data_IF_732504404556
#
_entry.id   IF_732504404556
#
_cell.length_a   1.000
_cell.length_b   1.000
_cell.length_c   1.000
_cell.angle_alpha   90.00
_cell.angle_beta   90.00
_cell.angle_gamma   90.00
#
_symmetry.space_group_name_H-M   'P 1'
#
loop_
_entity.id
_entity.type
_entity.pdbx_description
1 polymer ?
#
# COMPACT_ATOMS: atom_id res chain seq x y z
N UNK A 1 30.94 9.48 20.17
CA UNK A 1 30.67 8.61 20.79
C UNK A 1 29.56 9.10 21.10
N UNK A 2 28.36 10.63 21.76
CA UNK A 2 26.91 10.45 21.73
C UNK A 2 26.63 10.69 20.54
N UNK A 3 27.38 10.82 19.17
CA UNK A 3 26.56 10.64 17.44
C UNK A 3 26.43 8.99 16.85
N UNK A 4 27.10 8.19 17.67
CA UNK A 4 26.55 7.42 17.03
C UNK A 4 25.28 6.12 18.37
N UNK A 5 25.08 6.25 19.35
CA UNK A 5 23.85 5.59 20.01
C UNK A 5 22.59 6.53 19.40
N UNK A 6 22.23 7.80 19.17
CA UNK A 6 21.35 8.30 18.70
C UNK A 6 21.38 7.72 16.97
N UNK A 7 21.70 7.66 16.26
CA UNK A 7 21.64 6.94 14.76
C UNK A 7 21.08 5.53 15.14
N UNK A 8 21.75 4.48 16.12
CA UNK A 8 22.03 3.66 16.57
C UNK A 8 20.62 3.21 17.08
N UNK A 9 19.68 4.25 17.77
CA UNK A 9 17.92 4.11 18.29
C UNK A 9 17.40 4.61 17.29
N UNK A 10 17.52 5.02 16.23
CA UNK A 10 16.55 5.74 15.36
C UNK A 10 16.78 4.75 14.30
N UNK A 11 17.82 4.19 13.61
CA UNK A 11 17.96 3.25 12.62
C UNK A 11 17.03 1.67 13.22
N UNK A 12 17.81 1.36 14.56
CA UNK A 12 17.23 -0.05 14.88
C UNK A 12 16.06 0.54 15.73
N UNK A 13 15.34 1.44 16.35
CA UNK A 13 13.62 1.42 16.47
C UNK A 13 12.65 0.87 15.17
N UNK A 14 13.28 1.74 13.75
CA UNK A 14 12.68 1.91 12.22
C UNK A 14 12.31 0.50 11.99
N UNK A 15 13.88 -0.41 12.11
CA UNK A 15 14.12 -1.77 11.11
C UNK A 15 13.54 -2.30 12.68
N UNK A 16 13.49 -2.57 13.23
CA UNK A 16 12.79 -3.15 14.46
C UNK A 16 10.87 -3.41 14.50
N UNK A 17 10.58 -1.97 14.36
CA UNK A 17 9.06 -1.73 13.52
C UNK A 17 8.86 -2.28 12.41
N UNK A 18 9.42 -2.36 11.31
CA UNK A 18 9.63 -2.82 10.36
C UNK A 18 9.52 -4.00 10.02
N UNK A 19 10.66 -4.93 10.92
CA UNK A 19 10.52 -6.60 10.75
C UNK A 19 9.10 -7.35 10.95
N UNK A 20 8.05 -6.35 11.93
CA UNK A 20 6.89 -7.01 12.06
C UNK A 20 5.83 -6.81 11.50
N UNK A 21 6.05 -5.97 10.24
CA UNK A 21 4.90 -5.59 9.23
C UNK A 21 4.56 -6.70 8.14
N UNK A 22 3.42 -7.23 8.35
CA UNK A 22 2.29 -7.69 7.77
C UNK A 22 2.65 -8.54 6.74
N UNK A 23 2.53 -10.00 6.15
CA UNK A 23 2.95 -10.28 4.88
C UNK A 23 2.54 -10.10 3.57
N UNK A 24 0.85 -9.79 3.80
CA UNK A 24 0.42 -9.25 2.67
C UNK A 24 0.78 -7.86 2.05
N UNK A 25 1.21 -6.70 3.26
CA UNK A 25 1.84 -5.57 2.25
C UNK A 25 3.12 -5.64 1.86
N UNK A 26 3.98 -6.32 1.86
CA UNK A 26 5.18 -7.00 1.72
C UNK A 26 5.24 -6.58 0.32
N UNK A 27 4.87 -7.09 -0.67
CA UNK A 27 4.28 -7.12 -2.21
C UNK A 27 4.31 -5.56 -2.63
N UNK A 28 3.68 -4.63 -2.11
CA UNK A 28 2.94 -3.79 -2.22
C UNK A 28 3.73 -2.11 -1.48
N UNK A 29 4.61 -2.63 -0.60
CA UNK A 29 5.39 -1.42 -0.10
C UNK A 29 6.95 -1.78 -0.48
N UNK A 30 7.50 -3.06 -0.59
CA UNK A 30 8.59 -3.36 -1.42
C UNK A 30 9.68 -2.66 -2.26
N UNK A 31 8.60 -2.02 -3.07
CA UNK A 31 9.17 -1.17 -4.55
C UNK A 31 9.82 -0.04 -3.88
N UNK A 32 9.50 0.58 -3.00
CA UNK A 32 9.63 2.15 -2.58
C UNK A 32 10.82 1.99 -1.57
N UNK A 33 11.17 0.71 -0.93
CA UNK A 33 11.82 0.60 0.16
C UNK A 33 13.40 0.12 -0.80
N UNK A 34 13.60 -0.53 -1.83
CA UNK A 34 14.74 -0.80 -2.72
C UNK A 34 15.30 1.14 -3.02
N UNK A 35 14.31 1.77 -3.43
CA UNK A 35 14.90 3.22 -3.62
C UNK A 35 15.56 3.79 -3.04
N UNK A 36 15.41 3.95 -1.38
CA UNK A 36 15.78 4.45 -0.40
C UNK A 36 16.93 3.88 0.71
N UNK A 37 16.88 2.45 0.34
CA UNK A 37 17.92 1.79 1.44
C UNK A 37 18.94 0.65 0.36
N UNK A 38 18.95 1.16 -0.81
CA UNK A 38 20.13 1.05 -1.65
C UNK A 38 21.62 1.00 -1.37
N UNK A 39 22.03 0.58 -0.02
CA UNK A 39 23.49 0.49 0.51
C UNK A 39 23.49 -0.52 1.58
N UNK A 40 23.91 -1.40 0.67
CA UNK A 40 24.75 -3.05 1.20
C UNK A 40 25.17 -2.52 2.69
N UNK A 41 25.20 -2.87 3.62
CA UNK A 41 25.30 -3.21 5.06
C UNK A 41 25.88 -4.45 5.04
N UNK A 42 27.10 -4.68 5.39
CA UNK A 42 27.78 -6.02 5.98
C UNK A 42 27.02 -6.91 6.86
N UNK A 43 27.43 -8.57 6.81
CA UNK A 43 26.63 -9.03 7.96
C UNK A 43 28.30 -8.95 8.68
N UNK A 44 26.84 -9.12 10.24
CA UNK A 44 27.67 -9.14 11.27
C UNK A 44 28.01 -10.67 11.73
N UNK A 45 28.96 -11.00 12.02
CA UNK A 45 29.86 -12.16 12.51
C UNK A 45 29.41 -12.71 14.30
N UNK A 46 28.96 -13.83 14.80
CA UNK A 46 28.74 -13.60 15.76
C UNK A 46 29.79 -13.88 17.24
N UNK A 47 29.31 -12.93 18.52
CA UNK A 47 29.49 -13.35 19.67
C UNK A 47 31.07 -12.31 20.21
N UNK A 48 30.70 -11.41 21.24
CA UNK A 48 31.16 -11.27 22.71
C UNK A 48 30.34 -10.61 23.81
N UNK A 49 30.40 -10.67 24.53
CA UNK A 49 30.28 -10.01 25.98
C UNK A 49 30.61 -9.08 26.63
N UNK A 50 30.11 -7.60 26.94
CA UNK A 50 30.74 -7.28 28.50
C UNK A 50 29.91 -6.43 28.90
N UNK A 51 29.28 -6.65 29.92
CA UNK A 51 29.10 -5.43 31.44
C UNK A 51 29.32 -3.72 31.46
N UNK A 52 28.21 -3.58 31.96
CA UNK A 52 28.38 -2.78 33.01
C UNK A 52 28.48 -0.84 32.92
N UNK A 53 27.37 -0.15 33.70
CA UNK A 53 27.45 0.93 34.69
C UNK A 53 26.90 2.37 33.68
N UNK A 54 25.87 3.20 34.39
CA UNK A 54 25.60 4.11 34.87
C UNK A 54 24.61 5.55 34.49
N UNK A 55 23.67 5.77 34.99
CA UNK A 55 23.24 7.08 35.11
C UNK A 55 23.72 8.68 35.26
N UNK A 56 23.24 9.27 34.76
CA UNK A 56 21.66 10.12 34.72
C UNK A 56 21.47 10.90 33.87
N UNK A 57 19.93 11.49 33.81
CA UNK A 57 19.60 12.16 32.98
C UNK A 57 19.29 14.04 32.60
N UNK A 58 18.91 14.29 32.03
CA UNK A 58 18.48 15.49 31.67
C UNK A 58 17.11 16.04 31.25
N UNK A 59 16.55 17.10 31.92
CA UNK A 59 15.38 17.67 32.00
C UNK A 59 15.02 18.57 30.69
N UNK A 60 14.02 18.18 30.12
CA UNK A 60 13.22 19.68 29.11
C UNK A 60 12.60 20.52 29.75
N UNK A 61 12.92 21.68 28.89
CA UNK A 61 11.84 23.36 28.95
C UNK A 61 11.18 23.07 27.79
N UNK A 62 10.20 23.88 27.98
CA UNK A 62 8.71 24.52 27.49
C UNK A 62 9.07 25.28 26.08
N UNK A 63 8.60 25.18 25.24
CA UNK A 63 8.16 26.01 24.65
C UNK A 63 6.99 26.96 24.39
N UNK A 64 7.29 28.34 24.04
CA UNK A 64 6.39 29.28 24.52
C UNK A 64 5.51 29.95 23.49
N UNK A 65 4.31 30.40 23.49
CA UNK A 65 3.40 30.99 22.58
C UNK A 65 3.74 32.11 22.09
N UNK A 66 3.94 32.26 20.70
CA UNK A 66 3.32 33.91 20.17
C UNK A 66 2.01 34.30 19.12
N UNK A 67 1.43 34.95 19.19
CA UNK A 67 -0.04 35.03 18.70
C UNK A 67 0.09 36.77 18.54
N UNK A 68 -0.27 37.19 16.98
CA UNK A 68 -0.78 38.37 16.92
C UNK A 68 0.07 38.86 15.14
N UNK A 69 -0.47 38.94 13.78
CA UNK A 69 -1.98 40.05 13.56
C UNK A 69 -1.18 41.16 13.48
N UNK A 70 -1.07 41.58 12.20
CA UNK A 70 -1.77 42.65 11.35
C UNK A 70 -1.61 42.66 9.93
N UNK A 71 -2.29 43.05 8.69
CA UNK A 71 -2.41 44.43 7.68
C UNK A 71 -3.28 45.18 7.91
N UNK A 72 -3.15 46.45 6.75
CA UNK A 72 -3.20 46.52 5.62
C UNK A 72 -2.62 47.57 5.04
N UNK A 73 -2.20 48.38 3.80
CA UNK A 73 -3.15 48.98 3.21
C UNK A 73 -2.46 49.22 2.25
N UNK A 74 -3.37 49.69 0.65
CA UNK A 74 -2.95 50.33 -0.94
C UNK A 74 -3.69 51.41 -0.23
N UNK A 75 -3.22 52.02 -1.49
CA UNK A 75 -2.92 52.55 -3.04
C UNK A 75 -2.19 53.73 -4.20
N UNK A 76 -2.14 53.29 -5.59
CA UNK A 76 -2.49 54.54 -5.80
C UNK A 76 -1.51 54.13 -7.81
N UNK A 77 -2.54 54.57 -8.35
CA UNK A 77 -2.34 54.73 -10.20
C UNK A 77 -2.11 55.92 -10.79
N UNK A 78 -1.13 55.64 -11.99
CA UNK A 78 -2.42 56.05 -13.28
C UNK A 78 -1.65 55.92 -14.84
N UNK A 79 -2.51 55.91 -15.13
CA UNK A 79 -2.35 55.30 -16.90
C UNK A 79 -1.93 55.90 -17.69
N UNK A 80 -1.63 56.00 -18.99
CA UNK A 80 -1.39 55.14 -20.23
C UNK A 80 -0.73 55.04 -21.79
N UNK A 81 0.20 54.39 -21.88
CA UNK A 81 0.53 54.83 -23.58
C UNK A 81 0.34 53.13 -24.46
N UNK A 82 0.02 53.69 -25.18
CA UNK A 82 -0.30 52.30 -26.24
C UNK A 82 1.21 52.10 -26.95
N UNK A 83 1.22 51.02 -27.16
CA UNK A 83 2.46 50.33 -28.18
C UNK A 83 1.82 48.89 -28.48
N UNK A 84 1.87 48.65 -30.12
CA UNK A 84 1.35 47.37 -30.89
C UNK A 84 2.64 46.61 -29.98
N UNK A 85 1.83 45.54 -29.78
CA UNK A 85 2.89 44.22 -29.71
C UNK A 85 1.95 42.98 -30.64
N UNK A 86 1.71 42.37 -31.00
CA UNK A 86 1.28 41.18 -31.85
C UNK A 86 1.86 40.09 -31.32
N UNK A 87 0.46 39.86 -29.90
CA UNK A 87 0.78 38.21 -29.58
C UNK A 87 -0.09 37.49 -30.34
N UNK A 88 0.84 36.13 -30.83
CA UNK A 88 0.34 34.62 -31.12
C UNK A 88 -0.41 33.77 -30.24
N UNK A 89 -1.73 33.88 -30.01
CA UNK A 89 -2.74 32.68 -29.11
C UNK A 89 -1.90 32.70 -27.85
N UNK A 90 -1.99 32.94 -26.96
CA UNK A 90 -1.53 31.55 -25.72
C UNK A 90 -2.85 31.19 -25.41
N UNK A 91 -2.51 29.86 -25.65
CA UNK A 91 -3.52 28.84 -25.27
C UNK A 91 -2.56 27.77 -25.28
N UNK A 92 -2.26 27.27 -23.77
CA UNK A 92 -1.60 25.84 -23.07
C UNK A 92 -2.50 25.75 -22.10
N UNK A 93 -3.52 26.21 -21.48
CA UNK A 93 -4.19 26.33 -20.44
C UNK A 93 -5.66 24.66 -20.35
N UNK A 94 -5.89 24.74 -21.83
CA UNK A 94 -7.10 23.70 -21.99
C UNK A 94 -6.62 21.99 -22.43
N UNK A 95 -5.21 21.65 -22.62
CA UNK A 95 -4.60 20.99 -22.91
C UNK A 95 -4.30 19.87 -21.39
N UNK A 96 -3.70 20.87 -20.35
CA UNK A 96 -3.25 20.44 -19.11
C UNK A 96 -4.71 19.97 -18.34
N UNK A 97 -5.67 20.63 -18.59
CA UNK A 97 -6.47 19.97 -17.57
C UNK A 97 -7.51 18.70 -18.13
N UNK A 98 -7.56 18.61 -19.77
CA UNK A 98 -8.27 17.36 -20.17
C UNK A 98 -7.26 16.22 -19.86
N UNK A 99 -6.10 16.31 -19.95
CA UNK A 99 -5.67 15.46 -19.22
C UNK A 99 -5.14 14.88 -18.05
N UNK A 100 -5.54 15.85 -16.84
CA UNK A 100 -5.97 15.63 -15.68
C UNK A 100 -7.43 14.66 -16.02
N UNK A 101 -8.24 15.33 -16.25
CA UNK A 101 -9.69 14.80 -16.19
C UNK A 101 -9.54 13.22 -16.74
N UNK A 102 -8.86 12.92 -18.37
CA UNK A 102 -8.67 11.61 -18.30
C UNK A 102 -7.59 10.71 -17.75
N UNK A 103 -6.43 11.35 -17.41
CA UNK A 103 -6.15 10.84 -15.75
C UNK A 103 -6.46 10.18 -14.61
N UNK A 104 -7.66 11.10 -14.32
CA UNK A 104 -8.31 10.97 -13.05
C UNK A 104 -9.32 10.04 -12.92
N UNK A 105 -10.09 9.67 -14.77
CA UNK A 105 -11.04 8.37 -14.81
C UNK A 105 -10.47 7.50 -14.96
N UNK A 106 -8.58 7.15 -15.74
CA UNK A 106 -8.52 6.14 -15.52
C UNK A 106 -8.25 5.64 -14.25
N UNK A 107 -7.43 6.45 -13.35
CA UNK A 107 -6.88 5.70 -12.40
C UNK A 107 -7.50 6.47 -11.48
N UNK A 108 -9.00 6.32 -10.98
CA UNK A 108 -9.61 6.64 -9.96
C UNK A 108 -9.23 6.51 -8.32
N UNK A 109 -9.30 7.44 -7.60
CA UNK A 109 -9.10 6.87 -6.19
C UNK A 109 -10.23 6.44 -5.62
N UNK A 110 -10.25 5.07 -5.24
CA UNK A 110 -11.21 4.40 -5.08
C UNK A 110 -11.57 5.03 -3.42
N UNK A 111 -13.27 4.44 -3.56
CA UNK A 111 -13.98 4.96 -2.42
C UNK A 111 -13.27 3.67 -1.07
N UNK A 112 -13.07 4.37 -0.39
CA UNK A 112 -12.65 3.05 1.01
C UNK A 112 -14.17 3.08 1.78
N UNK A 113 -14.55 2.06 2.15
CA UNK A 113 -15.08 1.64 3.31
C UNK A 113 -15.17 2.02 4.01
N UNK A 114 -16.02 2.58 4.83
CA UNK A 114 -15.38 3.02 6.50
C UNK A 114 -15.41 1.89 7.65
N UNK A 115 -14.53 1.55 8.05
CA UNK A 115 -13.71 0.73 8.90
C UNK A 115 -14.26 0.33 9.84
N UNK A 116 -15.21 0.78 10.66
CA UNK A 116 -17.12 0.18 11.43
C UNK A 116 -17.39 -0.77 10.49
N UNK A 117 -17.87 -0.29 9.34
CA UNK A 117 -18.66 -1.27 8.76
C UNK A 117 -17.83 -2.54 8.24
N UNK A 118 -16.96 -2.15 7.75
CA UNK A 118 -15.85 -3.33 7.56
C UNK A 118 -15.82 -4.53 8.71
N UNK A 119 -15.60 -3.70 9.78
CA UNK A 119 -15.46 -4.93 11.22
C UNK A 119 -16.80 -5.04 11.62
N UNK A 120 -17.82 -4.78 11.20
CA UNK A 120 -19.35 -5.05 11.69
C UNK A 120 -19.41 -4.19 13.39
N UNK A 121 -18.94 -3.54 13.06
CA UNK A 121 -19.13 -2.42 14.65
C UNK A 121 -17.94 -3.39 15.65
N UNK A 122 -17.47 -3.55 15.11
CA UNK A 122 -16.47 -4.76 15.73
C UNK A 122 -16.87 -6.05 16.89
N UNK A 123 -18.11 -6.41 15.79
CA UNK A 123 -18.70 -7.83 16.00
C UNK A 123 -18.17 -8.98 15.32
N UNK A 124 -17.90 -8.37 14.04
CA UNK A 124 -17.38 -9.58 12.88
C UNK A 124 -16.19 -8.62 12.33
N UNK A 125 -14.82 -9.03 13.02
CA UNK A 125 -13.71 -8.77 12.37
C UNK A 125 -12.98 -10.18 11.68
N UNK A 126 -13.07 -9.93 10.31
CA UNK A 126 -12.81 -10.67 9.33
C UNK A 126 -11.34 -10.88 9.52
N UNK A 127 -11.18 -12.61 9.60
CA UNK A 127 -9.64 -13.17 9.89
C UNK A 127 -9.05 -12.29 9.14
N UNK A 128 -8.56 -12.09 8.22
CA UNK A 128 -7.63 -11.33 7.03
C UNK A 128 -7.33 -9.99 7.81
N UNK A 129 -8.28 -9.67 8.36
CA UNK A 129 -8.06 -8.19 9.06
C UNK A 129 -6.98 -8.40 10.97
N UNK A 130 -6.81 -9.58 10.93
CA UNK A 130 -6.57 -10.14 12.30
C UNK A 130 -4.64 -9.32 12.21
N UNK A 131 -4.17 -9.17 12.83
CA UNK A 131 -2.57 -8.58 13.33
C UNK A 131 -1.84 -9.94 13.50
N UNK A 132 -0.83 -9.90 13.32
CA UNK A 132 -0.13 -10.91 13.50
C UNK A 132 -0.02 -11.40 15.20
N UNK A 133 0.13 -10.07 16.41
CA UNK A 133 0.34 -10.15 17.35
C UNK A 133 -0.14 -8.90 17.81
N UNK A 134 -0.92 -9.15 18.93
CA UNK A 134 -1.52 -8.16 19.88
C UNK A 134 -0.86 -8.28 21.26
N UNK A 135 -0.76 -7.07 21.66
CA UNK A 135 -0.65 -6.74 23.31
C UNK A 135 -1.82 -6.71 24.21
N UNK A 136 -1.50 -7.60 25.25
CA UNK A 136 -2.22 -7.47 26.16
C UNK A 136 -2.11 -6.25 26.99
N UNK A 137 -3.34 -5.93 27.78
CA UNK A 137 -3.13 -5.29 28.81
C UNK A 137 -3.14 -5.50 29.83
N UNK A 138 -4.08 -6.37 30.41
CA UNK A 138 -4.26 -7.06 31.66
C UNK A 138 -3.40 -8.33 31.86
N UNK A 139 -3.29 -9.08 33.37
CA UNK A 139 -3.23 -10.06 33.43
C UNK A 139 -4.29 -10.99 33.17
N UNK A 140 -3.49 -12.16 31.94
CA UNK A 140 -4.39 -13.06 31.54
C UNK A 140 -3.46 -14.64 32.13
N UNK A 141 -4.30 -15.85 32.79
CA UNK A 141 -4.11 -16.72 32.44
C UNK A 141 -4.36 -17.34 31.40
N UNK A 142 -3.33 -18.27 30.67
CA UNK A 142 -3.08 -19.04 29.53
C UNK A 142 -3.56 -20.74 30.36
N UNK A 143 -4.27 -21.32 29.43
CA UNK A 143 -4.01 -22.84 29.98
C UNK A 143 -4.10 -23.89 28.90
N UNK A 144 -3.19 -25.03 28.84
CA UNK A 144 -3.05 -26.03 27.89
C UNK A 144 -4.17 -27.15 28.47
N UNK A 145 -4.66 -27.19 27.39
CA UNK A 145 -5.71 -28.34 27.44
C UNK A 145 -5.56 -29.67 26.64
N UNK A 146 -5.75 -30.93 27.34
CA UNK A 146 -5.26 -32.16 26.50
C UNK A 146 -6.77 -32.45 25.74
N UNK A 147 -7.17 -33.21 24.92
CA UNK A 147 -8.07 -33.69 23.81
C UNK A 147 -9.46 -33.95 24.68
N UNK A 148 -9.30 -33.72 26.11
CA UNK A 148 -10.77 -34.82 26.79
C UNK A 148 -11.03 -33.33 27.45
N UNK A 149 -9.96 -31.79 27.25
CA UNK A 149 -10.52 -30.36 27.29
C UNK A 149 -9.94 -30.80 28.74
N UNK A 150 -9.33 -31.11 29.52
CA UNK A 150 -8.22 -31.54 30.64
C UNK A 150 -7.41 -30.39 30.78
N UNK A 151 -7.30 -29.74 31.64
CA UNK A 151 -6.02 -28.60 32.06
C UNK A 151 -4.41 -29.32 32.14
N UNK A 152 -3.74 -29.42 31.62
CA UNK A 152 -2.60 -29.95 31.45
C UNK A 152 -1.53 -28.99 31.77
N UNK A 153 -1.09 -27.91 31.32
CA UNK A 153 -0.04 -27.28 32.15
C UNK A 153 -1.76 -25.14 31.88
N UNK A 154 -0.76 -24.69 32.56
CA UNK A 154 -1.10 -23.59 33.11
C UNK A 154 -0.13 -22.31 33.21
N UNK A 155 0.10 -21.14 32.87
CA UNK A 155 0.88 -19.76 33.03
C UNK A 155 -0.16 -18.48 32.57
N UNK A 156 0.97 -17.30 32.98
CA UNK A 156 0.02 -16.29 33.45
C UNK A 156 0.90 -15.25 32.60
N UNK A 157 0.37 -14.57 31.71
CA UNK A 157 0.89 -13.50 30.78
C UNK A 157 0.56 -12.14 31.62
N UNK A 158 1.66 -11.25 31.72
CA UNK A 158 1.81 -10.20 32.39
C UNK A 158 1.05 -9.07 31.06
N UNK A 159 0.28 -7.95 31.51
CA UNK A 159 0.35 -6.81 30.73
C UNK A 159 1.62 -6.35 29.85
N UNK A 160 1.54 -6.00 28.61
CA UNK A 160 2.59 -5.96 28.02
C UNK A 160 3.05 -7.35 26.68
N UNK A 161 2.12 -8.25 27.36
CA UNK A 161 2.48 -9.57 26.83
C UNK A 161 2.15 -9.74 25.00
N UNK A 162 2.76 -9.69 23.91
CA UNK A 162 2.74 -10.36 22.56
C UNK A 162 2.06 -11.56 22.27
N UNK A 163 0.50 -11.69 21.90
CA UNK A 163 -0.39 -13.26 22.01
C UNK A 163 -0.48 -12.68 20.55
N UNK A 164 -0.88 -14.40 19.70
CA UNK A 164 -1.48 -14.32 18.46
C UNK A 164 -3.29 -14.34 19.00
N UNK A 165 -3.72 -13.54 17.77
CA UNK A 165 -4.98 -13.65 17.64
C UNK A 165 -5.90 -14.71 17.06
N UNK A 166 -6.48 -15.73 17.41
CA UNK A 166 -6.76 -16.53 16.61
C UNK A 166 -8.60 -16.79 15.88
N UNK A 167 -9.35 -15.95 16.82
CA UNK A 167 -10.85 -15.58 16.67
C UNK A 167 -11.54 -15.00 17.84
N UNK A 168 -12.61 -13.85 17.24
CA UNK A 168 -13.27 -13.04 17.76
C UNK A 168 -14.29 -13.82 17.85
N UNK A 169 -15.06 -13.96 19.41
CA UNK A 169 -16.32 -14.54 20.08
C UNK A 169 -17.40 -13.13 20.71
N UNK A 170 -17.90 -12.53 20.00
CA UNK A 170 -18.31 -11.42 20.44
C UNK A 170 -17.20 -10.28 20.86
N UNK A 171 -17.30 -10.13 22.16
CA UNK A 171 -16.54 -9.02 22.93
C UNK A 171 -15.40 -9.48 23.41
N UNK A 172 -15.61 -10.85 23.21
CA UNK A 172 -13.86 -11.91 23.80
C UNK A 172 -13.20 -12.27 22.31
N UNK A 173 -11.70 -12.02 22.67
CA UNK A 173 -10.66 -12.46 21.94
C UNK A 173 -10.11 -13.74 22.07
N UNK A 174 -10.48 -14.83 21.78
CA UNK A 174 -9.46 -15.86 21.67
C UNK A 174 -7.96 -15.63 21.21
N UNK A 175 -6.96 -15.86 22.17
CA UNK A 175 -5.55 -15.05 22.03
C UNK A 175 -4.60 -16.85 22.24
N UNK A 176 -3.71 -17.07 21.57
CA UNK A 176 -2.84 -18.11 21.31
C UNK A 176 -1.53 -17.33 22.19
N UNK A 177 -0.88 -18.20 23.38
CA UNK A 177 0.68 -18.04 23.35
C UNK A 177 1.39 -18.09 22.19
N UNK A 178 2.28 -16.81 22.24
CA UNK A 178 3.38 -17.29 21.12
C UNK A 178 4.30 -18.19 21.39
N UNK A 179 4.83 -18.34 22.52
CA UNK A 179 5.79 -19.58 23.08
C UNK A 179 5.09 -20.63 22.91
N UNK A 180 4.17 -21.19 22.95
CA UNK A 180 2.98 -22.48 22.48
C UNK A 180 1.53 -21.55 22.32
N UNK A 181 1.31 -22.28 20.85
CA UNK A 181 -0.29 -22.10 19.94
C UNK A 181 -0.84 -22.77 20.59
N UNK A 182 -0.50 -23.83 21.26
CA UNK A 182 -1.67 -24.65 22.06
C UNK A 182 -2.12 -24.27 23.28
N UNK A 183 -1.73 -23.13 23.81
CA UNK A 183 -1.70 -22.86 25.14
C UNK A 183 -2.64 -21.22 24.64
N UNK A 184 -3.84 -21.45 25.05
CA UNK A 184 -5.29 -20.61 24.49
C UNK A 184 -5.63 -19.58 25.88
N UNK A 185 -6.24 -18.71 25.76
CA UNK A 185 -6.58 -17.75 26.94
C UNK A 185 -8.10 -16.90 26.29
N UNK A 186 -9.37 -16.34 26.36
CA UNK A 186 -9.93 -15.63 26.10
C UNK A 186 -9.74 -14.25 27.40
N UNK A 187 -9.97 -13.31 25.90
CA UNK A 187 -9.66 -11.91 26.70
C UNK A 187 -10.71 -11.32 26.11
N UNK A 188 -10.99 -10.06 27.01
CA UNK A 188 -11.97 -8.86 26.67
C UNK A 188 -11.13 -8.28 25.60
N UNK A 189 -11.91 -7.66 23.95
CA UNK A 189 -11.43 -6.82 22.93
C UNK A 189 -10.51 -5.65 23.87
N UNK A 190 -11.52 -4.77 24.72
CA UNK A 190 -11.53 -3.83 25.50
C UNK A 190 -9.69 -3.74 25.89
N UNK A 191 -9.03 -5.19 26.42
CA UNK A 191 -8.38 -5.22 27.28
C UNK A 191 -6.53 -5.43 26.13
N UNK A 192 -6.89 -5.22 25.23
CA UNK A 192 -5.88 -5.62 24.22
C UNK A 192 -5.86 -4.55 23.34
N UNK A 193 -4.75 -4.48 22.45
CA UNK A 193 -4.12 -3.34 21.47
C UNK A 193 -4.87 -3.48 20.09
N UNK A 194 -5.91 -4.49 19.73
CA UNK A 194 -6.31 -4.96 18.56
C UNK A 194 -6.89 -4.28 18.07
N UNK A 195 -8.13 -3.05 18.76
CA UNK A 195 -8.73 -2.40 17.93
C UNK A 195 -7.79 -1.13 17.28
N UNK A 196 -6.58 -0.59 18.11
CA UNK A 196 -5.80 0.30 18.02
C UNK A 196 -4.81 -0.05 16.60
N UNK A 197 -4.65 -1.28 16.74
CA UNK A 197 -3.39 -1.82 15.62
C UNK A 197 -4.19 -1.98 14.45
N UNK A 198 -5.87 -2.52 14.18
CA UNK A 198 -6.52 -2.44 13.07
C UNK A 198 -7.21 -1.35 12.72
N UNK A 199 -7.11 -0.13 13.11
CA UNK A 199 -7.30 1.31 12.95
C UNK A 199 -6.16 1.59 12.30
N UNK A 200 -4.93 1.38 12.69
CA UNK A 200 -3.87 2.06 12.18
C UNK A 200 -3.26 0.99 11.25
N UNK A 201 -3.73 -0.02 10.85
CA UNK A 201 -3.27 -0.42 9.74
C UNK A 201 -4.36 -0.11 8.60
N UNK A 202 -5.48 0.58 8.92
CA UNK A 202 -6.78 0.65 8.04
C UNK A 202 -6.13 2.25 6.85
N UNK A 203 -5.70 2.99 7.96
CA UNK A 203 -5.25 4.55 7.71
C UNK A 203 -4.26 4.45 7.23
N UNK A 204 -3.10 3.63 7.38
CA UNK A 204 -2.02 3.10 6.66
C UNK A 204 -2.36 2.98 5.37
N UNK A 205 -3.14 1.86 5.44
CA UNK A 205 -3.59 1.76 3.98
C UNK A 205 -4.32 2.18 2.93
N UNK A 206 -5.24 3.25 3.63
CA UNK A 206 -6.00 4.35 2.75
C UNK A 206 -5.14 5.43 2.42
N UNK A 207 -4.18 6.04 3.17
CA UNK A 207 -2.87 6.75 2.88
C UNK A 207 -1.99 6.44 1.94
N UNK A 208 -1.40 5.17 2.10
CA UNK A 208 -0.52 4.82 0.89
C UNK A 208 -1.27 4.62 -0.65
N UNK A 209 -2.48 3.96 -0.37
CA UNK A 209 -3.12 3.60 -1.63
C UNK A 209 -3.74 4.97 -2.57
N UNK A 210 -3.98 6.07 -1.46
CA UNK A 210 -4.07 7.69 -2.33
C UNK A 210 -3.06 8.12 -2.98
N UNK A 211 -1.70 8.02 -1.96
CA UNK A 211 -0.50 8.20 -2.72
C UNK A 211 -0.06 7.72 -3.84
N UNK A 212 0.12 6.10 -3.91
CA UNK A 212 0.03 5.20 -4.90
C UNK A 212 -0.78 5.91 -5.70
N UNK A 213 -1.56 6.20 -5.98
CA UNK A 213 -2.41 6.74 -7.13
C UNK A 213 -2.21 8.06 -7.82
N UNK A 214 -2.25 8.95 -6.79
CA UNK A 214 -1.17 9.85 -7.28
C UNK A 214 -0.29 10.53 -8.09
N UNK A 215 0.57 9.20 -7.53
CA UNK A 215 2.21 8.97 -7.94
C UNK A 215 1.72 8.51 -9.51
N UNK A 216 0.67 6.99 -9.64
CA UNK A 216 1.17 7.14 -10.59
C UNK A 216 -0.31 8.16 -11.64
N UNK A 217 -0.86 8.58 -11.43
CA UNK A 217 -1.58 10.18 -11.69
C UNK A 217 -0.46 10.83 -12.45
N UNK A 218 0.69 11.10 -11.97
CA UNK A 218 1.71 12.06 -11.93
C UNK A 218 2.41 11.28 -13.41
N UNK A 219 2.78 10.00 -12.88
CA UNK A 219 3.42 9.50 -13.83
C UNK A 219 3.03 9.23 -15.30
N UNK A 220 1.59 9.21 -14.97
CA UNK A 220 0.59 8.93 -16.10
C UNK A 220 0.83 10.39 -17.01
N UNK A 221 0.63 11.73 -16.35
CA UNK A 221 0.15 12.83 -16.82
C UNK A 221 2.08 12.89 -17.98
N UNK A 222 3.04 12.61 -16.80
CA UNK A 222 4.11 12.81 -17.53
C UNK A 222 4.17 12.31 -19.23
N UNK A 223 4.22 10.98 -18.70
CA UNK A 223 3.72 10.00 -20.21
C UNK A 223 3.31 10.32 -21.24
N UNK A 224 1.99 10.99 -20.45
CA UNK A 224 1.26 11.35 -22.03
C UNK A 224 1.82 12.79 -22.69
N UNK A 225 2.41 13.44 -21.52
CA UNK A 225 3.19 15.12 -22.60
C UNK A 225 4.47 14.86 -23.38
N UNK A 226 4.66 12.78 -22.93
CA UNK A 226 6.11 12.97 -23.52
C UNK A 226 5.58 12.09 -24.92
N UNK A 227 4.81 11.58 -24.92
CA UNK A 227 3.97 10.84 -25.88
C UNK A 227 2.34 10.50 -25.99
N UNK A 228 2.34 11.61 -27.63
CA UNK A 228 0.91 11.43 -27.82
C UNK A 228 -0.02 10.47 -28.20
N UNK A 229 1.14 9.45 -28.59
CA UNK A 229 0.38 8.19 -29.28
C UNK A 229 -0.44 7.34 -27.93
N UNK A 230 0.44 7.40 -26.39
CA UNK A 230 -0.09 7.09 -25.05
C UNK A 230 -1.54 8.07 -25.08
N UNK A 231 -2.18 9.09 -25.61
CA UNK A 231 -3.19 10.27 -25.35
C UNK A 231 -4.15 9.39 -26.13
N UNK A 232 -3.89 8.59 -27.69
CA UNK A 232 -4.91 8.20 -28.08
C UNK A 232 -4.83 6.64 -27.49
N UNK A 233 -4.06 6.24 -27.34
CA UNK A 233 -4.25 5.17 -25.69
C UNK A 233 -5.64 5.12 -24.88
N UNK A 234 -5.42 6.34 -24.16
CA UNK A 234 -6.38 6.83 -23.15
C UNK A 234 -8.07 7.31 -23.72
N UNK A 235 -7.70 7.77 -25.42
CA UNK A 235 -9.10 7.93 -25.96
C UNK A 235 -9.73 6.89 -26.38
N UNK A 236 -9.04 5.80 -26.67
CA UNK A 236 -9.35 5.03 -27.73
C UNK A 236 -10.00 3.68 -27.27
N UNK A 237 -10.05 3.40 -26.17
CA UNK A 237 -10.41 1.84 -25.45
C UNK A 237 -11.72 2.00 -26.18
N UNK A 238 -11.50 0.31 -26.78
CA UNK A 238 -12.05 -0.03 -27.54
C UNK A 238 -13.04 -1.21 -26.43
N UNK A 239 -14.26 -1.86 -26.87
CA UNK A 239 -14.83 -2.60 -25.47
C UNK A 239 -14.20 -3.57 -25.01
N UNK A 240 -14.52 -3.72 -23.85
CA UNK A 240 -14.03 -5.20 -22.78
C UNK A 240 -14.70 -5.94 -23.39
N UNK A 241 -14.47 -6.82 -24.14
CA UNK A 241 -14.85 -8.38 -23.91
C UNK A 241 -14.78 -8.94 -22.99
N UNK A 242 -15.77 -10.11 -22.68
CA UNK A 242 -15.68 -11.07 -21.34
C UNK A 242 -15.61 -12.03 -22.41
N UNK A 243 -15.26 -12.32 -23.73
CA UNK A 243 -16.43 -13.94 -24.23
C UNK A 243 -14.39 -14.62 -24.80
N UNK A 244 -15.28 -16.03 -24.93
CA UNK A 244 -13.98 -17.31 -25.32
C UNK A 244 -13.59 -17.28 -26.57
N UNK A 245 -12.55 -15.35 -26.88
CA UNK A 245 -11.40 -15.75 -27.89
C UNK A 245 -10.65 -15.98 -27.42
N UNK A 246 -10.21 -16.67 -28.33
CA UNK A 246 -9.15 -17.98 -27.65
C UNK A 246 -7.40 -17.57 -27.78
N UNK A 247 -7.32 -16.21 -28.31
CA UNK A 247 -6.29 -15.55 -28.09
C UNK A 247 -6.42 -15.48 -26.86
N UNK A 248 -7.41 -14.96 -26.62
CA UNK A 248 -6.94 -14.68 -24.33
C UNK A 248 -6.36 -16.20 -23.49
N UNK A 249 -6.76 -17.19 -24.25
CA UNK A 249 -6.36 -18.69 -23.54
C UNK A 249 -4.57 -18.36 -22.94
N UNK A 250 -3.62 -17.98 -23.37
CA UNK A 250 -2.15 -17.35 -22.79
C UNK A 250 -2.40 -16.60 -21.75
N UNK A 251 -3.16 -15.38 -21.65
CA UNK A 251 -3.15 -14.59 -20.92
C UNK A 251 -3.95 -15.03 -19.32
N UNK A 252 -5.32 -15.86 -19.70
CA UNK A 252 -5.91 -16.50 -19.09
C UNK A 252 -5.02 -17.38 -18.16
N UNK A 253 -4.58 -18.01 -18.67
CA UNK A 253 -3.61 -19.09 -17.82
C UNK A 253 -2.28 -18.56 -17.23
N UNK A 254 -2.08 -17.07 -17.48
CA UNK A 254 -0.85 -16.38 -17.22
C UNK A 254 -1.38 -16.16 -15.75
N UNK A 255 -2.51 -15.23 -15.71
CA UNK A 255 -3.10 -15.02 -14.59
C UNK A 255 -3.45 -15.97 -13.63
N UNK A 256 -3.94 -17.40 -14.19
CA UNK A 256 -4.21 -18.79 -13.22
C UNK A 256 -2.80 -19.10 -12.91
N UNK A 257 -1.99 -18.79 -13.15
CA UNK A 257 -0.81 -19.38 -12.98
C UNK A 257 0.39 -18.17 -11.59
N UNK A 258 -0.26 -16.83 -11.38
CA UNK A 258 0.07 -15.98 -10.55
C UNK A 258 1.45 -15.28 -11.35
N UNK A 259 1.38 -15.19 -12.46
CA UNK A 259 2.24 -14.32 -12.90
C UNK A 259 1.90 -12.66 -12.53
N UNK A 260 0.93 -12.28 -12.31
CA UNK A 260 0.39 -11.15 -12.26
C UNK A 260 -0.22 -11.21 -10.40
N UNK A 261 0.53 -10.29 -9.55
CA UNK A 261 0.14 -10.27 -8.34
C UNK A 261 -1.01 -9.15 -7.86
N UNK A 262 -1.59 -8.00 -9.10
CA UNK A 262 -2.32 -7.31 -8.97
C UNK A 262 -3.75 -7.77 -8.24
N UNK A 263 -3.90 -8.83 -9.17
CA UNK A 263 -5.47 -9.26 -8.76
C UNK A 263 -5.33 -10.48 -8.90
N UNK A 264 -6.45 -11.27 -8.55
CA UNK A 264 -6.53 -12.66 -8.89
C UNK A 264 -7.79 -13.12 -10.01
N UNK A 265 -7.13 -14.91 -10.70
CA UNK A 265 -8.16 -15.04 -11.83
C UNK A 265 -9.92 -14.70 -11.73
N UNK A 266 -10.34 -14.81 -10.67
CA UNK A 266 -11.60 -14.53 -10.68
C UNK A 266 -11.93 -12.96 -10.39
N UNK A 267 -11.05 -11.84 -10.28
CA UNK A 267 -11.18 -10.51 -10.60
C UNK A 267 -11.05 -9.77 -11.74
N UNK A 268 -10.78 -10.45 -12.72
CA UNK A 268 -10.57 -10.33 -14.19
C UNK A 268 -11.86 -9.78 -14.73
N UNK A 269 -12.47 -9.11 -15.30
CA UNK A 269 -13.99 -8.39 -15.25
C UNK A 269 -13.87 -8.33 -17.18
N UNK A 270 -12.45 -7.94 -17.67
CA UNK A 270 -12.95 -8.18 -19.32
C UNK A 270 -11.47 -8.32 -19.99
N UNK A 271 -11.52 -8.51 -21.12
CA UNK A 271 -10.06 -8.45 -21.79
C UNK A 271 -10.46 -7.40 -23.28
N UNK A 272 -9.48 -6.79 -23.77
CA UNK A 272 -9.31 -5.76 -24.96
C UNK A 272 -8.06 -6.53 -25.85
N UNK A 273 -8.02 -7.23 -26.81
CA UNK A 273 -7.17 -7.11 -27.51
C UNK A 273 -6.75 -5.56 -28.56
N UNK A 274 -5.58 -5.36 -28.48
CA UNK A 274 -5.33 -3.89 -28.88
C UNK A 274 -4.45 -4.16 -30.12
N UNK A 275 -4.17 -5.51 -30.35
CA UNK A 275 -3.03 -5.78 -31.62
C UNK A 275 -1.64 -5.48 -31.20
N UNK A 276 -1.14 -5.31 -32.62
CA UNK A 276 0.67 -4.79 -32.31
C UNK A 276 0.80 -3.38 -32.01
N UNK A 277 1.63 -3.65 -30.71
CA UNK A 277 2.02 -2.31 -30.25
C UNK A 277 3.75 -1.74 -29.62
N UNK A 278 4.41 -0.94 -29.98
CA UNK A 278 5.45 -0.90 -29.75
C UNK A 278 6.12 -0.52 -28.52
N UNK A 279 6.66 -1.31 -27.15
CA UNK A 279 6.62 -0.91 -26.02
C UNK A 279 7.88 -0.18 -25.89
N UNK A 280 8.00 1.16 -25.18
CA UNK A 280 8.99 1.78 -24.88
C UNK A 280 9.81 1.85 -23.36
N UNK A 281 8.49 1.25 -22.65
CA UNK A 281 9.35 1.29 -21.38
C UNK A 281 11.08 0.42 -21.21
N UNK A 282 11.54 0.53 -20.18
CA UNK A 282 13.22 -0.09 -19.90
C UNK A 282 13.35 -1.48 -19.84
N UNK A 283 12.06 -1.90 -19.17
CA UNK A 283 12.63 -3.53 -18.90
C UNK A 283 12.17 -4.44 -20.39
N UNK A 284 10.62 -3.90 -20.79
CA UNK A 284 10.27 -4.33 -22.02
C UNK A 284 10.00 -3.94 -23.29
N UNK A 285 11.27 -3.44 -23.45
CA UNK A 285 11.73 -2.80 -24.66
C UNK A 285 11.59 -3.26 -26.23
N UNK A 286 10.08 -3.32 -27.05
CA UNK A 286 9.90 -3.81 -28.01
C UNK A 286 8.44 -4.37 -28.73
N UNK A 287 8.38 -4.49 -29.80
CA UNK A 287 7.09 -4.97 -30.22
C UNK A 287 6.33 -6.23 -30.28
N UNK A 288 5.22 -5.99 -29.20
CA UNK A 288 4.44 -7.22 -28.83
C UNK A 288 3.07 -6.80 -29.25
N UNK A 289 2.46 -8.34 -29.39
CA UNK A 289 0.64 -8.63 -29.55
C UNK A 289 0.49 -8.31 -28.20
N UNK A 290 -0.78 -6.78 -27.91
CA UNK A 290 -0.52 -6.90 -26.21
C UNK A 290 -2.01 -7.19 -25.64
N UNK A 291 -2.85 -7.29 -24.88
CA UNK A 291 -4.48 -7.72 -23.91
C UNK A 291 -4.43 -6.26 -22.81
N UNK A 292 -5.13 -5.51 -23.18
CA UNK A 292 -5.35 -4.72 -21.96
C UNK A 292 -6.87 -5.71 -21.00
N UNK A 293 -5.90 -5.83 -19.54
CA UNK A 293 -7.17 -6.83 -18.91
C UNK A 293 -7.63 -5.62 -17.70
N UNK A 294 -8.95 -5.39 -17.62
CA UNK A 294 -9.52 -4.92 -16.55
C UNK A 294 -9.83 -5.56 -15.45
N UNK A 295 -9.71 -4.95 -14.11
CA UNK A 295 -9.81 -5.80 -12.85
C UNK A 295 -10.37 -5.26 -11.56
N UNK A 296 -10.74 -5.94 -10.98
CA UNK A 296 -11.69 -5.65 -9.36
C UNK A 296 -10.92 -6.22 -8.57
N UNK A 297 -9.89 -5.30 -8.06
CA UNK A 297 -9.16 -6.00 -7.04
C UNK A 297 -9.89 -6.26 -5.17
N UNK A 298 -10.00 -7.13 -4.83
CA UNK A 298 -10.98 -7.53 -3.75
C UNK A 298 -9.94 -7.59 -1.97
N UNK A 299 -9.48 -6.42 -1.73
CA UNK A 299 -8.99 -6.14 0.06
C UNK A 299 -9.78 -6.39 0.89
N UNK A 300 -9.33 -6.77 2.25
CA UNK A 300 -9.85 -6.29 3.21
C UNK A 300 -10.49 -4.96 3.23
N UNK A 301 -10.27 -4.29 2.64
CA UNK A 301 -10.82 -2.62 2.93
C UNK A 301 -11.75 -2.26 1.54
N UNK A 302 -11.77 -2.98 0.67
CA UNK A 302 -12.46 -2.39 -0.57
C UNK A 302 -12.12 -3.46 -2.08
N UNK A 303 -13.12 -3.17 -2.98
CA UNK A 303 -12.59 -3.13 -4.24
C UNK A 303 -12.03 -2.09 -5.00
N UNK A 304 -10.72 -2.82 -5.66
CA UNK A 304 -10.22 -1.83 -6.65
C UNK A 304 -10.02 -1.82 -7.90
N UNK A 305 -11.05 -0.83 -8.54
CA UNK A 305 -10.77 -1.13 -9.82
C UNK A 305 -9.50 -0.65 -10.96
N UNK A 306 -9.18 -1.84 -11.98
CA UNK A 306 -7.52 -1.06 -12.45
C UNK A 306 -7.82 -1.98 -13.68
N UNK A 307 -6.37 -1.70 -14.35
CA UNK A 307 -5.95 -2.19 -15.60
C UNK A 307 -4.86 -2.96 -15.38
N UNK A 308 -4.42 -3.36 -16.39
CA UNK A 308 -3.36 -3.95 -16.68
C UNK A 308 -3.08 -4.76 -18.05
N UNK A 309 -1.89 -4.36 -18.95
CA UNK A 309 -1.59 -4.69 -20.38
C UNK A 309 -0.61 -5.84 -19.63
N UNK A 310 -1.02 -7.07 -20.83
CA UNK A 310 -0.19 -8.38 -21.23
C UNK A 310 0.75 -7.88 -22.28
N UNK A 311 1.80 -8.49 -21.99
CA UNK A 311 2.81 -8.63 -23.37
C UNK A 311 2.75 -9.63 -24.29
N UNK A 312 2.21 -10.33 -25.02
CA UNK A 312 2.51 -11.33 -25.88
C UNK A 312 3.78 -11.60 -26.94
N UNK A 313 4.25 -12.32 -27.14
CA UNK A 313 4.90 -12.68 -28.02
C UNK A 313 4.77 -14.17 -28.54
N UNK A 314 4.82 -14.69 -29.91
CA UNK A 314 4.70 -16.06 -30.13
C UNK A 314 3.54 -16.73 -29.68
N UNK A 315 2.32 -16.26 -29.07
CA UNK A 315 1.76 -16.65 -28.35
C UNK A 315 1.65 -17.29 -26.64
N UNK A 316 2.86 -16.79 -26.61
CA UNK A 316 3.14 -16.74 -24.61
C UNK A 316 3.47 -15.30 -24.57
N UNK A 317 3.45 -15.26 -23.12
CA UNK A 317 3.17 -14.16 -22.35
C UNK A 317 4.13 -13.91 -21.80
N UNK A 318 5.01 -12.96 -21.95
CA UNK A 318 6.34 -12.30 -21.99
C UNK A 318 6.42 -11.49 -20.42
N UNK A 319 5.34 -10.73 -20.14
CA UNK A 319 5.16 -9.40 -19.13
C UNK A 319 3.96 -9.01 -18.96
N UNK A 320 3.96 -8.13 -17.83
CA UNK A 320 2.50 -7.52 -17.12
C UNK A 320 3.22 -6.01 -17.06
N UNK A 321 2.78 -5.10 -17.61
CA UNK A 321 2.94 -4.16 -17.69
C UNK A 321 1.66 -2.83 -17.37
N UNK A 322 1.88 -1.72 -16.80
CA UNK A 322 1.12 -0.57 -16.80
C UNK A 322 0.38 0.02 -18.17
N UNK A 323 -0.59 -0.06 -18.73
CA UNK A 323 -1.14 0.28 -19.77
C UNK A 323 -0.27 1.73 -20.53
N UNK A 324 -0.11 2.60 -19.84
CA UNK A 324 0.09 3.83 -19.80
C UNK A 324 1.57 4.57 -19.17
N UNK A 325 2.28 4.04 -18.46
CA UNK A 325 3.64 4.40 -17.46
C UNK A 325 4.70 3.09 -18.44
N UNK A 326 3.79 2.08 -18.95
CA UNK A 326 4.52 1.03 -19.44
C UNK A 326 5.85 0.22 -18.69
N UNK A 327 4.85 1.02 -17.01
CA UNK A 327 5.95 0.38 -15.91
C UNK A 327 5.74 -1.37 -15.57
N UNK A 328 6.98 -2.59 -15.29
CA UNK A 328 6.38 -3.54 -15.02
C UNK A 328 5.55 -3.52 -13.45
N UNK A 329 4.47 -4.58 -13.87
CA UNK A 329 3.26 -4.82 -13.01
C UNK A 329 3.11 -6.36 -12.62
N UNK A 330 4.78 -6.54 -11.47
CA UNK A 330 5.07 -7.86 -10.72
C UNK A 330 4.00 -8.10 -9.08
#
# INVERSE_FOLDING_TARGET
MKKFLVFLIFVGGAVAAYWFYDPYLKPYVGPLIEKFVGGELPEPAPGEEKKVADSPAPTMPLPEKSDGKETPTAPNQPKPATGTATNPATKPASSMSEIDQLVAERYPIPEFVPLVQIVGNWQNIPQRAFPEQVAIQDKVPFSLRDSSGKVIGASVAVPGTLVKPVRLNGDTLLVASLANESMRSEISVEKTDLKERIQKRYNDFVLNMTNRIREQREKAKQALLAKPEALAALKGGGSFDQSGDARFAPVKASIANGDIKAFDPDEAMGFRWNGSEKINGDIYKGTYDTVTVKYEARTIFGVFPGEAKCLLQNGKVIGWVDPITEDEMI
#
